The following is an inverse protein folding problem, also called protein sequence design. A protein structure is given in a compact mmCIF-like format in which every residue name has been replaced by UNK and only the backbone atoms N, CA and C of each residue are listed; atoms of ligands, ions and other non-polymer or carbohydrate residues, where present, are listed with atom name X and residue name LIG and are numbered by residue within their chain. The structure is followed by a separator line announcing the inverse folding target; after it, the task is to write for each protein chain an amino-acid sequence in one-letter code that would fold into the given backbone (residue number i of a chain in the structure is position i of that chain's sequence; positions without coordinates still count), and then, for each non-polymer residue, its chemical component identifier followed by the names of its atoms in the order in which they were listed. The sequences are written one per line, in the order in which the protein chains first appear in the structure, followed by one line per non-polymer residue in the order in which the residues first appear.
data_IF_644975652703
#
_entry.id   IF_644975652703
#
_cell.length_a   1.000
_cell.length_b   1.000
_cell.length_c   1.000
_cell.angle_alpha   90.00
_cell.angle_beta   90.00
_cell.angle_gamma   90.00
#
_symmetry.space_group_name_H-M   'P 1'
#
loop_
_entity.id
_entity.type
_entity.pdbx_description
1 polymer ?
#
# COMPACT_ATOMS: atom_id res chain seq x y z
N UNK A 1 7.15 -0.19 25.81
CA UNK A 1 6.24 -0.13 25.56
C UNK A 1 5.44 -1.26 25.27
N UNK A 2 4.26 -1.54 25.21
CA UNK A 2 3.21 -3.16 25.32
C UNK A 2 3.34 -3.22 24.06
N UNK A 3 3.73 -5.01 23.76
CA UNK A 3 3.64 -5.36 22.36
C UNK A 3 2.52 -5.25 21.52
N UNK A 4 1.31 -5.25 22.21
CA UNK A 4 -0.05 -5.42 21.43
C UNK A 4 -0.36 -3.42 20.83
N UNK A 5 0.15 -2.84 21.88
CA UNK A 5 -0.13 -1.56 21.45
C UNK A 5 0.99 -0.75 20.04
N UNK A 6 1.96 -1.77 20.23
CA UNK A 6 3.24 -1.64 19.13
C UNK A 6 2.65 -1.97 17.89
N UNK A 7 2.14 -3.41 17.99
CA UNK A 7 1.51 -4.13 16.94
C UNK A 7 0.47 -3.36 16.43
N UNK A 8 -0.72 -2.53 17.03
CA UNK A 8 -2.04 -1.97 17.02
C UNK A 8 -0.98 -0.66 15.68
N UNK A 9 -0.36 -0.05 16.18
CA UNK A 9 0.30 1.11 15.19
C UNK A 9 0.75 0.61 14.60
N UNK A 10 1.51 -0.16 14.38
CA UNK A 10 2.03 -0.74 12.71
C UNK A 10 0.35 -1.16 12.18
N UNK A 11 -0.32 -1.67 12.86
CA UNK A 11 -1.73 -2.10 11.93
C UNK A 11 -2.33 -0.82 11.59
N UNK A 12 -2.31 0.01 11.94
CA UNK A 12 -3.00 1.34 11.51
C UNK A 12 -2.20 1.89 10.22
N UNK A 13 -0.76 1.97 10.35
CA UNK A 13 0.20 2.25 9.35
C UNK A 13 0.01 1.29 7.93
N UNK A 14 0.00 -0.07 8.40
CA UNK A 14 -0.06 -0.89 7.39
C UNK A 14 -1.72 -0.78 6.79
N UNK A 15 -2.48 -0.40 7.53
CA UNK A 15 -3.79 0.17 6.85
C UNK A 15 -4.04 1.56 5.60
N UNK A 16 -3.30 2.38 6.45
CA UNK A 16 -3.03 4.08 5.67
C UNK A 16 -1.70 3.41 4.05
N UNK A 17 -1.34 2.45 4.20
CA UNK A 17 -0.52 1.66 3.23
C UNK A 17 -1.48 1.14 2.06
N UNK A 18 -2.15 0.30 2.46
CA UNK A 18 -2.97 -0.35 1.99
C UNK A 18 -4.05 0.89 1.10
N UNK A 19 -4.72 1.79 1.82
CA UNK A 19 -5.45 2.78 1.42
C UNK A 19 -4.90 3.37 0.04
N UNK A 20 -3.35 3.95 0.23
CA UNK A 20 -2.76 4.77 -0.51
C UNK A 20 -2.40 3.86 -2.06
N UNK A 21 -2.10 2.16 -1.93
CA UNK A 21 -1.56 1.54 -2.61
C UNK A 21 -3.26 1.53 -3.47
N UNK A 22 -4.36 1.39 -2.86
CA UNK A 22 -5.37 1.20 -3.51
C UNK A 22 -5.65 2.33 -4.42
N UNK A 23 -5.75 3.47 -3.87
CA UNK A 23 -5.83 5.29 -4.29
C UNK A 23 -4.71 4.84 -5.59
N UNK A 24 -4.00 4.67 -5.78
CA UNK A 24 -2.70 4.45 -6.91
C UNK A 24 -3.29 3.45 -8.06
N UNK A 25 -4.07 2.72 -7.37
CA UNK A 25 -4.96 1.49 -8.39
C UNK A 25 -6.21 2.27 -8.97
N UNK A 26 -6.40 2.96 -8.51
CA UNK A 26 -7.78 3.85 -8.88
C UNK A 26 -7.31 4.60 -9.80
N UNK A 27 -6.30 5.45 -9.21
CA UNK A 27 -5.89 6.30 -10.63
C UNK A 27 -4.89 5.94 -12.10
N UNK A 28 -4.59 4.45 -12.03
CA UNK A 28 -3.37 4.09 -12.82
C UNK A 28 -5.09 3.43 -13.83
N UNK A 29 -5.93 2.88 -13.39
CA UNK A 29 -6.57 2.04 -14.34
C UNK A 29 -7.19 2.90 -15.57
N UNK A 30 -6.65 4.26 -15.86
CA UNK A 30 -7.29 5.27 -16.49
C UNK A 30 -6.08 5.55 -17.87
N UNK A 31 -5.11 5.39 -17.76
CA UNK A 31 -3.98 5.71 -18.38
C UNK A 31 -3.46 4.19 -18.45
N UNK A 32 -3.29 3.55 -18.22
CA UNK A 32 -3.47 1.89 -18.14
C UNK A 32 -4.27 1.66 -19.27
N UNK A 33 -5.52 1.65 -19.47
CA UNK A 33 -6.35 1.20 -20.08
C UNK A 33 -6.38 1.94 -21.68
N UNK A 34 -6.05 2.75 -21.69
CA UNK A 34 -5.94 4.15 -22.70
C UNK A 34 -4.45 3.84 -23.37
N UNK A 35 -3.89 2.84 -22.85
CA UNK A 35 -2.23 2.44 -23.13
C UNK A 35 -1.72 4.31 -23.11
N UNK A 36 -1.53 5.24 -22.86
CA UNK A 36 -1.02 6.21 -22.32
C UNK A 36 -0.16 6.67 -21.45
N UNK A 37 0.57 5.11 -20.50
CA UNK A 37 1.22 5.26 -19.52
C UNK A 37 2.49 6.44 -19.30
N UNK A 38 3.00 6.19 -20.76
CA UNK A 38 4.14 7.43 -20.92
C UNK A 38 3.86 8.07 -21.28
N UNK A 39 2.31 8.96 -21.27
CA UNK A 39 2.21 10.39 -22.28
C UNK A 39 1.07 11.49 -20.74
N UNK A 40 1.91 10.77 -19.83
CA UNK A 40 0.85 11.37 -19.01
C UNK A 40 1.27 13.35 -18.23
N UNK A 41 0.62 14.53 -18.14
CA UNK A 41 0.67 15.28 -17.61
C UNK A 41 1.21 15.32 -16.26
N UNK A 42 1.40 16.31 -15.55
CA UNK A 42 2.27 16.76 -14.16
C UNK A 42 1.14 16.54 -12.83
N UNK A 43 -0.10 17.12 -13.45
CA UNK A 43 -1.22 17.01 -12.25
C UNK A 43 -1.38 14.83 -12.34
N UNK A 44 -1.56 13.95 -13.11
CA UNK A 44 -1.65 12.74 -13.36
C UNK A 44 -0.08 11.77 -12.91
N UNK A 45 0.54 12.34 -12.95
CA UNK A 45 1.60 11.93 -12.30
C UNK A 45 1.95 11.99 -11.00
N UNK A 46 1.57 13.26 -10.35
CA UNK A 46 1.75 13.46 -9.05
C UNK A 46 0.20 12.55 -8.76
N UNK A 47 -0.49 12.57 -8.74
CA UNK A 47 -2.38 11.64 -8.88
C UNK A 47 -1.86 10.35 -8.43
N UNK A 48 -1.05 9.73 -9.46
CA UNK A 48 -0.56 8.65 -8.86
C UNK A 48 0.79 8.49 -8.55
N UNK A 49 1.63 9.08 -8.42
CA UNK A 49 3.17 8.80 -7.72
C UNK A 49 3.29 9.28 -6.46
N UNK A 50 2.24 10.56 -6.15
CA UNK A 50 2.21 10.59 -4.62
C UNK A 50 1.71 9.01 -3.88
N UNK A 51 0.66 8.95 -4.25
CA UNK A 51 -0.06 7.75 -3.56
C UNK A 51 1.25 6.50 -3.20
N UNK A 52 1.60 6.01 -4.43
CA UNK A 52 2.56 5.16 -4.82
C UNK A 52 3.88 5.61 -3.49
N UNK A 53 4.14 6.35 -3.86
CA UNK A 53 5.96 6.86 -2.64
C UNK A 53 5.51 6.91 -1.90
N UNK A 54 4.40 7.49 -1.09
CA UNK A 54 3.84 7.31 0.63
C UNK A 54 3.38 6.74 0.71
N UNK A 55 2.86 6.12 -0.29
CA UNK A 55 2.58 4.08 0.48
C UNK A 55 3.35 3.62 0.61
N UNK A 56 4.53 3.20 -0.15
CA UNK A 56 5.40 2.57 0.63
C UNK A 56 6.19 2.98 1.60
N UNK A 57 6.77 4.35 1.74
CA UNK A 57 7.14 5.31 3.16
C UNK A 57 6.47 4.63 3.99
N UNK A 58 5.04 4.91 4.25
CA UNK A 58 3.96 4.61 5.26
C UNK A 58 4.39 2.91 5.41
N UNK A 59 3.87 1.95 3.86
CA UNK A 59 4.43 0.57 4.64
C UNK A 59 5.22 0.35 4.86
N UNK A 60 6.58 0.80 4.72
CA UNK A 60 8.06 0.33 5.61
C UNK A 60 8.03 1.30 7.03
N UNK A 61 7.31 1.94 7.50
CA UNK A 61 7.75 2.66 8.81
C UNK A 61 6.14 1.50 9.40
N UNK A 62 5.55 1.04 8.86
CA UNK A 62 4.31 -0.11 9.43
C UNK A 62 5.57 -1.02 9.61
N UNK A 63 6.37 -1.75 8.79
CA UNK A 63 7.37 -3.00 8.98
C UNK A 63 8.50 -2.71 10.02
N UNK A 64 9.06 -1.50 10.09
CA UNK A 64 10.27 -1.54 11.28
C UNK A 64 9.04 -1.33 12.01
N UNK A 65 8.24 -0.79 12.72
CA UNK A 65 6.80 -0.74 14.01
C UNK A 65 7.04 -2.35 14.30
N UNK A 66 6.38 -3.07 13.31
CA UNK A 66 6.23 -4.47 13.25
C UNK A 66 7.84 -5.58 14.17
N UNK A 67 8.87 -4.49 13.64
CA UNK A 67 10.04 -5.37 13.38
C UNK A 67 11.09 -4.94 14.87
N UNK A 68 10.63 -3.99 15.81
CA UNK A 68 10.67 -3.78 16.67
C UNK A 68 9.96 -4.34 17.89
N UNK A 69 8.69 -4.71 17.51
CA UNK A 69 7.72 -5.54 18.44
C UNK A 69 8.05 -6.91 18.38
N UNK A 70 8.50 -7.63 17.21
CA UNK A 70 8.12 -9.23 17.07
C UNK A 70 9.81 -9.62 16.35
N UNK A 71 10.79 -9.24 16.09
CA UNK A 71 11.93 -9.54 15.47
C UNK A 71 12.51 -10.78 16.22
N UNK A 72 12.83 -10.34 17.82
CA UNK A 72 13.89 -11.12 18.02
C UNK A 72 12.89 -12.34 18.50
N UNK A 73 11.85 -11.80 19.56
CA UNK A 73 10.55 -12.97 20.52
C UNK A 73 10.18 -13.32 19.55
N UNK A 74 9.30 -13.25 18.16
CA UNK A 74 8.86 -14.19 17.10
C UNK A 74 9.27 -13.58 15.92
N UNK A 75 10.18 -14.15 15.54
CA UNK A 75 10.57 -13.87 13.83
C UNK A 75 9.83 -14.69 13.02
N UNK A 76 8.66 -15.81 13.44
CA UNK A 76 7.85 -16.39 12.32
C UNK A 76 6.56 -15.16 12.25
N UNK A 77 6.59 -14.78 13.38
CA UNK A 77 4.92 -13.90 13.07
C UNK A 77 5.65 -12.48 12.24
N UNK A 78 6.81 -11.95 12.55
CA UNK A 78 7.12 -11.05 11.94
C UNK A 78 6.99 -11.32 10.03
N UNK A 79 7.76 -12.65 9.87
CA UNK A 79 7.57 -12.49 8.98
C UNK A 79 6.38 -13.15 7.79
N UNK A 80 5.64 -13.65 8.78
CA UNK A 80 3.87 -13.86 8.47
C UNK A 80 3.29 -12.38 8.19
N UNK A 81 3.36 -11.88 9.16
CA UNK A 81 3.00 -10.26 9.30
C UNK A 81 3.84 -9.49 7.86
N UNK A 82 5.11 -9.47 7.70
CA UNK A 82 5.23 -9.18 6.13
C UNK A 82 4.91 -9.42 5.06
N UNK A 83 4.72 -10.57 5.23
CA UNK A 83 4.11 -11.26 3.98
C UNK A 83 2.34 -10.91 3.38
N UNK A 84 2.00 -10.62 4.52
CA UNK A 84 0.53 -10.43 4.81
C UNK A 84 0.20 -8.93 4.25
N UNK A 85 1.01 -7.86 4.99
CA UNK A 85 1.35 -6.47 3.86
C UNK A 85 1.64 -6.68 2.80
N UNK A 86 2.33 -6.83 2.22
CA UNK A 86 2.95 -6.95 0.39
C UNK A 86 1.85 -7.69 -0.11
N UNK A 87 1.03 -8.67 0.37
CA UNK A 87 -0.16 -9.33 -0.58
C UNK A 87 -1.14 -8.15 -0.01
N UNK A 88 -1.36 -7.97 0.79
CA UNK A 88 -2.60 -6.89 0.94
C UNK A 88 -2.34 -5.55 0.09
N UNK A 89 -0.95 -4.85 0.02
CA UNK A 89 -0.81 -3.64 -0.59
C UNK A 89 -1.24 -4.02 -2.08
N UNK A 90 -0.65 -5.18 -2.84
CA UNK A 90 -0.35 -5.83 -3.89
C UNK A 90 -2.43 -5.56 -4.29
N UNK A 91 -3.12 -6.77 -3.37
CA UNK A 91 -4.26 -6.73 -3.69
C UNK A 91 -5.32 -5.45 -3.42
N UNK A 92 -4.81 -4.31 -2.60
CA UNK A 92 -5.75 -2.99 -2.65
C UNK A 92 -5.15 -2.35 -3.91
N UNK A 93 -3.83 -2.42 -4.45
CA UNK A 93 -3.54 -1.85 -6.12
C UNK A 93 -4.53 -2.38 -6.66
N UNK A 94 -4.59 -3.65 -7.01
CA UNK A 94 -5.60 -4.43 -7.99
C UNK A 94 -7.11 -4.13 -7.80
N UNK A 95 -7.48 -4.17 -6.76
CA UNK A 95 -8.75 -3.85 -6.50
C UNK A 95 -9.55 -2.31 -6.57
N UNK A 96 -8.74 -1.42 -6.32
CA UNK A 96 -8.22 -0.23 -6.89
C UNK A 96 -8.70 0.06 -8.29
N UNK A 97 -7.58 -0.59 -8.95
CA UNK A 97 -7.54 -1.08 -10.55
C UNK A 97 -9.04 -1.35 -11.20
N UNK A 98 -9.38 -2.40 -10.49
CA UNK A 98 -10.69 -3.10 -10.84
C UNK A 98 -11.82 -2.06 -10.56
N UNK A 99 -12.19 -1.61 -9.40
CA UNK A 99 -13.27 -0.52 -9.01
C UNK A 99 -13.39 0.45 -10.19
N UNK A 100 -11.69 1.11 -10.63
CA UNK A 100 -12.19 2.09 -11.58
C UNK A 100 -12.68 1.52 -12.62
N UNK A 101 -12.09 0.44 -13.42
CA UNK A 101 -12.74 -0.60 -14.62
C UNK A 101 -13.61 -0.46 -14.91
N UNK A 102 -14.62 -1.16 -13.39
CA UNK A 102 -15.94 -1.54 -13.39
C UNK A 102 -16.87 0.15 -13.67
N UNK A 103 -16.55 1.49 -13.49
CA UNK A 103 -16.66 2.85 -13.52
C UNK A 103 -16.72 3.59 -14.59
N UNK A 104 -15.33 2.95 -15.33
CA UNK A 104 -15.16 3.96 -16.94
C UNK A 104 -16.29 2.94 -17.75
N UNK A 105 -16.85 3.71 -18.47
CA UNK A 105 -18.45 3.44 -19.08
C UNK A 105 -17.44 3.91 -20.78
#
# INVERSE_FOLDING_TARGET
MEKWITRGVAAICAAGSAALFWTFGMFLAVPWREGRMFALNTVEMQVIGVPLLVGFAVGWGALHILAVADRESSPKLYATLRIALLVAVVAAAFSGMSWSQARIA
#
